data_IF_626572960980
#
_entry.id   IF_626572960980
#
_cell.length_a   1.000
_cell.length_b   1.000
_cell.length_c   1.000
_cell.angle_alpha   90.00
_cell.angle_beta   90.00
_cell.angle_gamma   90.00
#
_symmetry.space_group_name_H-M   'P 1'
#
loop_
_entity.id
_entity.type
_entity.pdbx_description
1 polymer ?
#
# COMPACT_ATOMS: atom_id res chain seq x y z
N UNK A 1 -10.52 6.72 16.49
CA UNK A 1 -9.78 5.35 16.18
C UNK A 1 -8.47 6.31 15.24
N UNK A 2 -7.08 6.04 16.26
CA UNK A 2 -5.75 6.81 14.78
C UNK A 2 -6.24 5.70 13.70
N UNK A 3 -5.71 6.24 12.68
CA UNK A 3 -5.29 5.40 11.58
C UNK A 3 -4.04 5.04 11.82
N UNK A 4 -4.99 3.27 11.74
CA UNK A 4 -3.29 2.25 11.58
C UNK A 4 -2.78 2.52 9.90
N UNK A 5 -1.44 2.62 10.17
CA UNK A 5 -0.50 3.09 8.93
C UNK A 5 -0.44 2.81 7.58
N UNK A 6 -1.41 1.13 7.55
CA UNK A 6 -1.61 0.56 6.67
C UNK A 6 -2.44 0.12 5.53
N UNK A 7 -3.26 1.63 5.20
CA UNK A 7 -4.16 1.69 4.80
C UNK A 7 -3.65 1.91 2.94
N UNK A 8 -2.58 2.11 3.09
CA UNK A 8 -1.34 1.84 2.15
C UNK A 8 -1.34 0.09 1.42
N UNK A 9 -1.33 -0.63 2.50
CA UNK A 9 -1.12 -2.04 2.16
C UNK A 9 -2.47 -2.67 1.83
N UNK A 10 -3.40 -2.43 3.11
CA UNK A 10 -4.70 -3.03 2.93
C UNK A 10 -5.23 -2.38 1.31
N UNK A 11 -5.11 -1.57 0.90
CA UNK A 11 -6.24 -1.28 -0.48
C UNK A 11 -5.06 -1.63 -1.61
N UNK A 12 -3.83 -2.00 -1.63
CA UNK A 12 -2.94 -2.55 -2.11
C UNK A 12 -3.17 -4.53 -2.70
N UNK A 13 -2.97 -4.81 -1.17
CA UNK A 13 -3.57 -5.91 -1.33
C UNK A 13 -5.38 -6.03 -1.51
N UNK A 14 -6.25 -5.83 -1.31
CA UNK A 14 -7.81 -5.16 -2.03
C UNK A 14 -7.65 -5.58 -3.50
N UNK A 15 -6.73 -4.48 -4.02
CA UNK A 15 -6.54 -4.36 -6.11
C UNK A 15 -5.80 -5.42 -6.08
N UNK A 16 -5.47 -6.68 -5.21
CA UNK A 16 -4.97 -7.65 -5.76
C UNK A 16 -5.46 -9.12 -5.07
N UNK A 17 -6.58 -8.72 -4.94
CA UNK A 17 -7.79 -9.87 -5.05
C UNK A 17 -7.71 -10.97 -3.10
N UNK A 18 -6.72 -9.53 -2.52
CA UNK A 18 -6.93 -10.45 -1.09
C UNK A 18 -6.93 -10.28 -0.07
N UNK A 19 -7.83 -9.75 1.43
CA UNK A 19 -8.67 -9.87 2.05
C UNK A 19 -7.77 -9.54 3.86
N UNK A 20 -7.20 -8.70 4.01
CA UNK A 20 -5.92 -8.67 4.94
C UNK A 20 -7.03 -8.41 6.64
N UNK A 21 -6.70 -9.27 6.93
CA UNK A 21 -6.39 -9.39 9.25
C UNK A 21 -5.22 -9.28 9.72
N UNK A 22 -5.54 -8.06 10.16
CA UNK A 22 -4.69 -7.67 11.09
C UNK A 22 -4.28 -8.35 12.66
N UNK A 23 -3.45 -8.43 13.17
CA UNK A 23 -3.25 -9.63 14.55
C UNK A 23 -1.90 -9.22 15.40
N UNK A 24 -1.82 -9.10 16.33
CA UNK A 24 -1.12 -8.29 17.26
C UNK A 24 -0.57 -7.31 17.33
N UNK A 25 0.35 -6.65 17.74
CA UNK A 25 0.51 -5.05 18.16
C UNK A 25 2.21 -4.87 17.83
N UNK A 26 2.50 -3.54 17.63
CA UNK A 26 3.66 -2.87 17.23
C UNK A 26 4.40 -3.52 16.14
N UNK A 27 5.79 -4.28 16.74
CA UNK A 27 6.45 -4.99 15.90
C UNK A 27 6.24 -6.63 15.93
N UNK A 28 4.97 -7.05 16.59
CA UNK A 28 4.59 -8.25 16.68
C UNK A 28 3.31 -8.04 15.78
N UNK A 29 3.09 -6.92 15.03
CA UNK A 29 1.84 -6.90 14.19
C UNK A 29 1.88 -7.33 12.57
N UNK A 30 1.08 -8.57 12.59
CA UNK A 30 1.38 -9.12 11.07
C UNK A 30 -0.07 -9.19 10.34
N UNK A 31 0.31 -9.27 9.03
CA UNK A 31 -1.24 -9.04 7.86
C UNK A 31 -1.57 -10.72 7.85
N UNK A 32 -2.48 -10.88 8.05
CA UNK A 32 -2.81 -12.78 7.53
C UNK A 32 -4.02 -12.43 6.38
N UNK A 33 -3.68 -13.04 5.21
CA UNK A 33 -4.78 -13.26 4.09
C UNK A 33 -5.80 -14.13 4.82
N UNK A 34 -7.02 -13.52 4.76
CA UNK A 34 -8.33 -14.35 5.50
C UNK A 34 -8.75 -15.39 4.72
N UNK A 35 -8.36 -15.53 3.64
CA UNK A 35 -8.91 -16.53 2.69
C UNK A 35 -7.87 -17.81 2.41
N UNK A 36 -6.28 -17.53 2.86
CA UNK A 36 -5.49 -19.04 3.13
C UNK A 36 -5.04 -18.92 4.39
N UNK A 37 -4.66 -18.10 5.61
CA UNK A 37 -4.57 -18.28 6.77
C UNK A 37 -3.32 -17.85 6.81
N UNK A 38 -2.32 -17.54 5.41
CA UNK A 38 -1.43 -16.90 5.65
C UNK A 38 -1.10 -16.04 5.89
N UNK A 39 0.46 -15.61 6.68
CA UNK A 39 1.39 -14.41 6.58
C UNK A 39 1.69 -14.15 5.39
N UNK A 40 1.19 -12.56 5.05
CA UNK A 40 1.38 -11.97 4.50
C UNK A 40 2.30 -10.53 4.22
N UNK A 41 2.50 -10.05 5.48
CA UNK A 41 3.23 -8.88 6.14
C UNK A 41 3.83 -9.26 7.66
N UNK A 42 4.74 -9.22 7.80
CA UNK A 42 5.78 -8.65 8.63
C UNK A 42 5.81 -7.38 9.22
N UNK A 43 6.24 -7.27 10.46
CA UNK A 43 7.15 -5.73 10.87
C UNK A 43 8.32 -5.94 11.11
N UNK A 44 9.21 -5.62 10.42
CA UNK A 44 10.52 -5.74 11.03
C UNK A 44 11.42 -3.95 11.42
N UNK A 45 11.49 -4.23 12.73
CA UNK A 45 12.29 -3.11 13.48
C UNK A 45 13.19 -2.64 12.71
N UNK A 46 14.07 -3.40 11.68
CA UNK A 46 15.30 -2.77 10.48
C UNK A 46 14.70 -2.03 9.50
N UNK A 47 13.87 -1.34 9.54
CA UNK A 47 12.82 -0.52 8.36
C UNK A 47 12.42 0.68 9.33
N UNK A 48 12.48 0.46 10.80
CA UNK A 48 12.11 2.06 11.53
C UNK A 48 13.40 3.13 11.12
N UNK A 49 12.58 3.85 11.31
CA UNK A 49 13.76 5.16 11.19
C UNK A 49 13.88 5.51 13.12
N UNK A 50 15.16 6.17 12.90
CA UNK A 50 15.52 6.80 14.25
C UNK A 50 15.06 7.73 14.43
N UNK A 51 14.43 8.61 14.14
CA UNK A 51 13.39 9.88 14.20
C UNK A 51 12.23 9.85 12.57
N UNK A 52 11.11 9.44 13.11
CA UNK A 52 9.92 9.18 12.96
C UNK A 52 9.02 10.84 12.42
N UNK A 53 8.24 10.84 11.37
CA UNK A 53 7.81 11.51 11.13
C UNK A 53 6.29 11.09 11.00
N UNK A 54 5.81 11.34 12.22
CA UNK A 54 3.86 10.92 12.45
C UNK A 54 3.05 11.20 11.03
N UNK A 55 2.61 12.21 10.76
CA UNK A 55 1.80 12.89 9.99
C UNK A 55 2.32 13.86 8.95
N UNK A 56 2.21 13.68 7.69
CA UNK A 56 2.81 14.66 6.70
C UNK A 56 1.44 15.19 6.08
N UNK A 57 0.72 16.43 6.14
CA UNK A 57 -0.67 17.31 5.81
C UNK A 57 -0.38 18.45 4.76
N UNK A 58 -0.23 18.35 3.32
CA UNK A 58 -0.06 19.56 2.67
C UNK A 58 -1.23 19.88 2.56
N UNK A 59 -1.44 21.20 2.71
CA UNK A 59 -2.56 22.56 2.16
C UNK A 59 -1.96 22.92 0.57
N UNK A 60 -2.43 22.18 -0.44
CA UNK A 60 -2.04 22.92 -1.25
C UNK A 60 -2.68 24.22 -2.41
N UNK A 61 -3.65 24.59 -1.22
CA UNK A 61 -4.40 26.30 -1.65
C UNK A 61 -4.05 26.96 -2.26
N UNK A 62 -2.94 27.39 -2.09
CA UNK A 62 -1.98 28.53 -2.88
C UNK A 62 -1.67 28.05 -4.50
N UNK A 63 -1.30 26.16 -4.49
CA UNK A 63 -1.12 26.42 -6.08
C UNK A 63 -2.49 26.64 -6.98
N UNK A 64 -3.46 25.56 -6.15
CA UNK A 64 -4.29 26.18 -6.75
C UNK A 64 -5.01 27.25 -7.13
N UNK A 65 -5.16 28.20 -6.12
CA UNK A 65 -5.37 29.64 -6.54
C UNK A 65 -4.48 30.22 -7.14
N UNK A 66 -3.14 30.30 -7.40
CA UNK A 66 -2.40 30.73 -8.54
C UNK A 66 -1.67 30.15 -9.63
N UNK A 67 -2.03 28.91 -9.37
CA UNK A 67 -1.61 28.33 -11.20
C UNK A 67 -2.12 27.37 -11.35
N UNK A 68 -4.13 27.43 -11.19
CA UNK A 68 -4.94 26.46 -11.34
C UNK A 68 -4.60 25.28 -10.83
N UNK A 69 -4.05 25.04 -10.43
CA UNK A 69 -3.60 23.23 -10.41
C UNK A 69 -4.51 22.66 -9.74
N UNK A 70 -4.39 21.48 -10.09
CA UNK A 70 -5.81 20.76 -9.19
C UNK A 70 -5.31 19.12 -9.15
N UNK A 71 -5.66 18.46 -7.92
CA UNK A 71 -5.01 16.66 -7.96
C UNK A 71 -5.59 16.62 -9.09
N UNK A 72 -5.85 15.53 -10.11
CA UNK A 72 -6.08 14.77 -10.97
C UNK A 72 -6.86 13.16 -10.57
N UNK A 73 -5.58 12.94 -9.66
CA UNK A 73 -5.75 11.42 -9.32
C UNK A 73 -5.50 11.20 -7.31
N UNK A 74 -6.75 10.33 -7.10
CA UNK A 74 -7.35 10.24 -5.91
C UNK A 74 -5.97 9.32 -5.36
N UNK A 75 -6.09 9.35 -3.67
CA UNK A 75 -5.29 8.01 -3.29
C UNK A 75 -5.82 6.68 -3.93
N UNK A 76 -6.81 6.25 -4.14
CA UNK A 76 -7.30 4.80 -4.05
C UNK A 76 -6.54 4.53 -6.09
N UNK A 77 -7.15 5.76 -6.87
CA UNK A 77 -6.92 5.41 -8.15
C UNK A 77 -5.24 5.18 -8.32
N UNK A 78 -4.38 5.79 -7.39
CA UNK A 78 -3.08 5.34 -7.46
C UNK A 78 -2.73 4.33 -7.03
N UNK A 79 -3.28 4.11 -5.69
CA UNK A 79 -2.61 2.32 -5.36
C UNK A 79 -3.22 1.73 -6.48
N UNK A 80 -4.43 1.47 -7.14
CA UNK A 80 -4.38 1.10 -8.15
C UNK A 80 -3.76 0.65 -9.00
N UNK A 81 -3.35 1.71 -10.20
CA UNK A 81 -2.76 1.92 -11.12
C UNK A 81 -1.40 1.45 -10.15
N UNK A 82 -0.75 1.54 -9.92
CA UNK A 82 0.54 0.72 -9.05
C UNK A 82 0.38 -0.23 -9.27
N UNK A 83 -0.42 -1.04 -7.93
CA UNK A 83 -0.79 -2.74 -8.42
C UNK A 83 -1.30 -3.64 -9.56
N UNK A 84 -1.87 -2.95 -10.50
CA UNK A 84 -2.42 -3.31 -11.45
C UNK A 84 -1.06 -3.24 -12.40
N UNK A 85 -0.46 -2.51 -12.68
CA UNK A 85 1.00 -2.42 -13.55
C UNK A 85 1.97 -3.99 -12.69
N UNK A 86 2.08 -3.73 -11.75
CA UNK A 86 2.94 -4.68 -11.21
C UNK A 86 2.18 -5.95 -11.36
N UNK A 87 1.05 -6.53 -11.12
CA UNK A 87 0.20 -7.64 -11.74
C UNK A 87 0.57 -7.85 -12.71
N UNK A 88 0.63 -7.15 -14.19
CA UNK A 88 0.59 -7.24 -15.57
C UNK A 88 2.10 -7.77 -15.36
N UNK A 89 2.91 -7.28 -15.00
CA UNK A 89 4.67 -6.96 -14.99
C UNK A 89 4.90 -8.72 -14.78
N UNK A 90 4.52 -9.39 -13.72
CA UNK A 90 4.70 -10.56 -13.07
C UNK A 90 3.59 -11.42 -13.73
N UNK A 91 2.83 -11.44 -14.35
CA UNK A 91 2.38 -12.38 -15.52
C UNK A 91 2.54 -12.60 -16.89
N UNK A 92 3.48 -11.63 -16.95
CA UNK A 92 4.20 -11.62 -18.15
C UNK A 92 5.59 -12.51 -17.81
N UNK A 93 6.25 -12.04 -17.08
CA UNK A 93 7.68 -13.07 -16.02
C UNK A 93 7.11 -14.75 -15.81
N UNK A 94 6.16 -14.80 -15.55
CA UNK A 94 5.73 -15.97 -15.16
C UNK A 94 5.19 -17.10 -16.85
N UNK A 95 4.41 -16.01 -17.78
CA UNK A 95 4.35 -16.85 -18.96
C UNK A 95 5.67 -17.22 -19.49
N UNK A 96 6.47 -15.84 -19.23
CA UNK A 96 8.10 -16.38 -19.92
C UNK A 96 9.02 -17.47 -19.12
N UNK A 97 8.33 -17.48 -17.98
CA UNK A 97 9.08 -18.70 -17.29
C UNK A 97 8.88 -20.27 -17.31
N UNK A 98 7.10 -19.95 -17.59
CA UNK A 98 6.72 -21.67 -17.95
C UNK A 98 6.93 -22.09 -19.38
N UNK A 99 7.76 -21.27 -20.60
CA UNK A 99 7.91 -21.79 -21.65
C UNK A 99 9.54 -21.98 -21.66
N UNK A 100 10.10 -21.89 -20.61
CA UNK A 100 11.36 -22.48 -20.76
C UNK A 100 11.45 -23.72 -19.75
#
# INVERSE_FOLDING_TARGET
MEPKGFEFVETAFRYAGIDVEWHGSGITENGIDKATGKTIVTVNPEFFRPAEVEVLLGDPSKAEEKLGWKREITFQELVRRMVENDLAIVEKEIKISNIK
#
